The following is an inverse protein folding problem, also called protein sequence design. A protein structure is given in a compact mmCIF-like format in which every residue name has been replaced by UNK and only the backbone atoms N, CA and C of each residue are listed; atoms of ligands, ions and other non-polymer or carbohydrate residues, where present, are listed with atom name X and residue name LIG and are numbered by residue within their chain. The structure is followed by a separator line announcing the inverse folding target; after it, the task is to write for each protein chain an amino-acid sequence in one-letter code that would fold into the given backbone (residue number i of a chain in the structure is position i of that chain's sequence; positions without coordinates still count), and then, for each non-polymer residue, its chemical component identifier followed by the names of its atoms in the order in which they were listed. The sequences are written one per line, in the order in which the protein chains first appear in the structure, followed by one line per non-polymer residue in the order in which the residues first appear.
data_IF_466031983172
#
_entry.id   IF_466031983172
#
_cell.length_a   1.000
_cell.length_b   1.000
_cell.length_c   1.000
_cell.angle_alpha   90.00
_cell.angle_beta   90.00
_cell.angle_gamma   90.00
#
_symmetry.space_group_name_H-M   'P 1'
#
loop_
_entity.id
_entity.type
_entity.pdbx_description
1 polymer ?
#
# COMPACT_ATOMS: atom_id res chain seq x y z
N UNK A 1 24.67 4.64 -22.68
CA UNK A 1 24.25 5.15 -21.62
C UNK A 1 23.11 4.71 -21.42
N UNK A 2 22.57 3.58 -20.14
CA UNK A 2 21.43 3.13 -20.30
C UNK A 2 20.25 4.14 -19.75
N UNK A 3 19.56 4.78 -19.66
CA UNK A 3 18.77 5.52 -18.86
C UNK A 3 17.45 4.53 -18.56
N UNK A 4 17.64 3.97 -17.58
CA UNK A 4 16.69 3.64 -16.82
C UNK A 4 15.36 4.49 -16.50
N UNK A 5 14.31 4.45 -16.92
CA UNK A 5 12.72 4.86 -17.08
C UNK A 5 13.04 4.17 -15.13
N UNK A 6 13.00 4.82 -14.35
CA UNK A 6 12.40 4.67 -13.08
C UNK A 6 11.15 4.01 -13.19
N UNK A 7 10.58 3.22 -12.85
CA UNK A 7 9.44 2.82 -12.75
C UNK A 7 9.44 2.77 -11.24
N UNK A 8 8.26 3.62 -10.74
CA UNK A 8 8.32 3.97 -9.37
C UNK A 8 7.29 3.06 -8.72
N UNK A 9 7.81 1.77 -8.79
CA UNK A 9 6.85 0.46 -7.97
C UNK A 9 6.78 1.07 -6.51
N UNK A 10 5.52 1.25 -6.40
CA UNK A 10 5.10 1.89 -5.14
C UNK A 10 5.41 0.58 -3.97
N UNK A 11 5.75 0.63 -2.97
CA UNK A 11 6.28 -0.43 -1.54
C UNK A 11 5.18 0.34 -0.47
N UNK A 12 4.36 -0.69 0.05
CA UNK A 12 3.78 -0.54 1.40
C UNK A 12 4.44 -1.38 2.11
N UNK A 13 4.76 -0.76 3.23
CA UNK A 13 5.29 -1.82 4.60
C UNK A 13 4.40 -1.86 5.74
N UNK A 14 3.68 -3.28 5.73
CA UNK A 14 3.09 -3.68 6.99
C UNK A 14 3.99 -5.12 8.15
N UNK A 15 3.13 -5.06 9.04
CA UNK A 15 3.39 -5.99 9.86
C UNK A 15 2.58 -7.10 9.95
N UNK A 16 2.81 -8.39 10.10
CA UNK A 16 1.89 -9.56 10.58
C UNK A 16 1.59 -9.38 11.83
N UNK A 17 0.58 -10.27 12.70
CA UNK A 17 0.28 -10.25 14.01
C UNK A 17 1.40 -10.61 15.09
N UNK A 18 2.76 -11.62 14.27
CA UNK A 18 3.47 -11.55 15.26
C UNK A 18 4.91 -11.18 14.96
N UNK A 19 4.22 -9.80 14.53
CA UNK A 19 5.67 -8.54 14.70
C UNK A 19 6.44 -8.69 13.73
N UNK A 20 6.50 -9.81 12.91
CA UNK A 20 7.56 -9.57 11.60
C UNK A 20 6.97 -8.43 10.75
N UNK A 21 8.08 -7.89 9.88
CA UNK A 21 7.67 -7.27 8.41
C UNK A 21 7.63 -7.32 7.07
N UNK A 22 6.15 -6.88 6.53
CA UNK A 22 6.53 -7.50 5.22
C UNK A 22 6.45 -6.05 4.33
N UNK A 23 6.73 -6.31 2.82
CA UNK A 23 6.31 -5.47 2.32
C UNK A 23 5.66 -5.19 1.17
N UNK A 24 4.64 -5.15 0.17
CA UNK A 24 3.66 -5.26 -0.87
C UNK A 24 3.75 -4.45 -1.67
N UNK A 25 4.01 -5.20 -2.69
CA UNK A 25 4.70 -4.45 -3.67
C UNK A 25 3.87 -5.08 -5.21
N UNK A 26 3.20 -4.41 -6.13
CA UNK A 26 2.00 -4.64 -7.04
C UNK A 26 0.86 -5.57 -6.79
N UNK A 27 0.17 -5.48 -5.49
CA UNK A 27 -0.11 -6.55 -4.42
C UNK A 27 0.37 -8.20 -4.43
N UNK A 28 1.54 -8.57 -4.38
CA UNK A 28 2.47 -9.24 -4.15
C UNK A 28 2.99 -9.05 -2.85
N UNK A 29 2.81 -10.25 -1.69
CA UNK A 29 3.68 -9.50 -0.41
C UNK A 29 5.51 -10.12 -0.68
N UNK A 30 5.84 -9.81 0.59
CA UNK A 30 7.39 -9.59 0.13
C UNK A 30 8.16 -9.90 1.64
N UNK A 31 8.89 -11.08 2.01
CA UNK A 31 9.86 -11.07 3.86
C UNK A 31 10.89 -10.11 3.06
N UNK A 32 11.49 -9.30 4.44
CA UNK A 32 12.71 -9.44 4.75
C UNK A 32 14.01 -10.04 4.88
N UNK A 33 14.11 -10.87 3.86
CA UNK A 33 15.48 -11.65 3.76
C UNK A 33 16.63 -11.44 4.92
N UNK A 34 17.17 -10.08 4.28
CA UNK A 34 18.07 -9.43 4.74
C UNK A 34 17.97 -8.18 4.98
N UNK A 35 18.72 -8.07 6.22
CA UNK A 35 19.09 -6.07 6.13
C UNK A 35 19.91 -5.53 6.66
N UNK A 36 20.63 -4.33 6.33
CA UNK A 36 22.07 -3.98 6.56
C UNK A 36 21.57 -2.57 6.80
N UNK A 37 22.75 -2.01 7.38
CA UNK A 37 22.46 -0.55 7.62
C UNK A 37 22.07 0.77 6.57
N UNK A 38 22.44 0.06 5.43
CA UNK A 38 22.15 0.97 4.20
C UNK A 38 21.32 0.22 2.86
N UNK A 39 20.77 -1.19 3.11
CA UNK A 39 20.16 -1.84 2.51
C UNK A 39 19.53 -2.66 2.97
N UNK A 40 18.18 -3.30 2.61
CA UNK A 40 16.83 -4.22 3.22
C UNK A 40 16.89 -4.92 1.85
N UNK A 41 17.03 -6.39 1.79
CA UNK A 41 16.65 -7.74 0.44
C UNK A 41 15.16 -7.89 1.22
N UNK A 42 14.73 -8.21 0.07
CA UNK A 42 12.73 -8.43 -0.20
C UNK A 42 12.94 -9.74 -1.14
N UNK A 43 11.86 -10.81 -0.99
CA UNK A 43 12.00 -12.21 -1.36
C UNK A 43 10.67 -12.08 -0.84
N UNK A 44 9.73 -12.65 -2.66
CA UNK A 44 8.28 -12.73 -2.47
C UNK A 44 7.80 -14.06 -1.59
N UNK A 45 7.11 -13.67 -0.89
CA UNK A 45 6.58 -14.61 0.79
C UNK A 45 6.16 -16.56 0.21
N UNK A 46 6.07 -16.24 -1.21
CA UNK A 46 5.90 -17.46 -2.04
C UNK A 46 7.40 -18.26 -2.23
N UNK A 47 8.31 -18.19 -0.97
CA UNK A 47 9.28 -18.70 -1.38
C UNK A 47 9.65 -20.08 -2.03
N UNK A 48 10.51 -20.42 -2.83
CA UNK A 48 10.80 -21.63 -3.67
C UNK A 48 9.94 -21.95 -5.02
N UNK A 49 8.88 -21.16 -5.16
CA UNK A 49 7.85 -21.29 -5.97
C UNK A 49 7.99 -19.88 -6.83
N UNK A 50 8.88 -19.07 -6.17
CA UNK A 50 8.90 -17.49 -6.86
C UNK A 50 10.24 -17.01 -6.60
N UNK A 51 10.77 -16.59 -7.81
CA UNK A 51 12.36 -16.06 -7.71
C UNK A 51 11.98 -14.29 -7.68
N UNK A 52 10.99 -13.61 -7.89
CA UNK A 52 10.23 -12.37 -7.49
C UNK A 52 11.24 -11.62 -6.05
N UNK A 53 12.19 -10.61 -5.83
CA UNK A 53 12.50 -10.13 -4.89
C UNK A 53 13.54 -8.64 -5.44
N UNK A 54 13.24 -7.74 -4.37
CA UNK A 54 13.65 -6.75 -5.00
C UNK A 54 14.42 -5.85 -3.86
N UNK A 55 15.56 -4.91 -3.94
CA UNK A 55 16.25 -4.67 -2.58
C UNK A 55 16.15 -2.74 -2.48
N UNK A 56 15.60 -2.20 -1.49
CA UNK A 56 15.46 -1.02 -0.87
C UNK A 56 16.81 -0.56 -0.06
N UNK A 57 17.18 1.01 -0.08
CA UNK A 57 17.32 1.67 1.04
C UNK A 57 16.69 1.23 2.30
N UNK A 58 17.42 2.43 3.07
CA UNK A 58 16.96 2.33 4.68
C UNK A 58 16.45 3.31 4.44
N UNK A 59 16.10 4.08 3.50
CA UNK A 59 15.05 5.23 3.22
C UNK A 59 14.11 4.62 2.69
N UNK A 60 13.88 3.06 2.16
CA UNK A 60 12.84 2.82 1.30
C UNK A 60 12.90 2.54 -0.26
N UNK A 61 13.56 3.40 -0.50
CA UNK A 61 14.09 3.91 -1.90
C UNK A 61 14.21 2.21 -2.59
N UNK A 62 13.98 2.28 -3.74
CA UNK A 62 14.30 0.72 -4.62
C UNK A 62 15.46 0.86 -5.57
N UNK A 63 16.21 0.13 -4.86
CA UNK A 63 17.67 -0.05 -5.71
C UNK A 63 17.92 -0.98 -6.93
N UNK A 64 17.11 -2.50 -6.61
CA UNK A 64 16.88 -3.03 -7.93
C UNK A 64 15.67 -4.15 -7.48
N UNK A 65 15.02 -4.78 -8.47
CA UNK A 65 13.80 -5.00 -8.59
C UNK A 65 13.27 -6.37 -9.62
N UNK A 66 12.59 -7.49 -9.36
CA UNK A 66 12.92 -8.17 -10.03
C UNK A 66 11.18 -8.82 -9.96
N UNK A 67 10.23 -8.34 -10.36
CA UNK A 67 8.96 -7.87 -10.10
C UNK A 67 7.60 -9.42 -10.82
N UNK A 68 8.63 -10.10 -11.96
CA UNK A 68 7.86 -10.98 -12.46
C UNK A 68 7.26 -12.40 -11.30
N UNK A 69 5.92 -13.06 -11.50
CA UNK A 69 5.39 -13.66 -10.38
C UNK A 69 4.69 -14.62 -11.52
N UNK A 70 5.47 -15.83 -11.00
CA UNK A 70 4.73 -17.13 -11.71
C UNK A 70 3.29 -17.56 -10.93
N UNK A 71 2.69 -16.60 -10.50
CA UNK A 71 1.60 -17.28 -9.35
C UNK A 71 0.53 -15.78 -9.17
N UNK A 72 -0.44 -15.68 -8.82
CA UNK A 72 -1.18 -15.00 -8.57
C UNK A 72 -0.99 -13.91 -7.31
N UNK A 73 -1.20 -13.39 -6.94
CA UNK A 73 -1.07 -12.30 -5.69
C UNK A 73 -1.94 -13.19 -4.43
N UNK A 74 -1.23 -12.97 -3.45
CA UNK A 74 -2.05 -13.78 -2.46
C UNK A 74 -3.16 -13.51 -2.17
N UNK A 75 -4.44 -13.40 -1.32
CA UNK A 75 -5.41 -13.31 -0.98
C UNK A 75 -5.07 -12.65 0.30
N UNK A 76 -4.71 -11.28 0.73
CA UNK A 76 -4.86 -10.79 2.21
C UNK A 76 -5.70 -9.61 2.12
N UNK A 77 -6.80 -9.34 3.39
CA UNK A 77 -7.28 -8.53 3.97
C UNK A 77 -5.80 -7.38 4.01
N UNK A 78 -5.94 -6.23 3.19
CA UNK A 78 -5.01 -5.01 3.58
C UNK A 78 -5.98 -4.44 5.05
N UNK A 79 -5.51 -4.19 5.94
CA UNK A 79 -6.29 -3.16 6.65
C UNK A 79 -6.07 -2.25 6.33
N UNK A 80 -6.81 -1.52 5.77
CA UNK A 80 -7.76 -0.19 5.75
C UNK A 80 -7.29 1.11 7.24
N UNK A 81 -6.33 1.67 7.23
CA UNK A 81 -5.94 2.83 8.35
C UNK A 81 -6.56 3.82 8.32
N UNK A 82 -7.50 3.96 9.53
CA UNK A 82 -7.82 5.46 9.55
C UNK A 82 -7.09 6.30 10.13
N UNK A 83 -7.03 7.68 9.89
CA UNK A 83 -5.94 8.68 10.70
C UNK A 83 -7.22 10.13 10.23
N UNK A 84 -6.74 11.06 10.92
CA UNK A 84 -7.31 12.14 11.23
C UNK A 84 -6.40 13.17 10.26
N UNK A 85 -7.26 13.95 10.05
CA UNK A 85 -6.23 15.26 9.50
C UNK A 85 -5.88 16.43 10.16
N UNK A 86 -5.43 17.33 10.16
CA UNK A 86 -5.44 18.94 11.31
C UNK A 86 -6.51 19.30 11.34
N UNK A 87 -7.54 19.63 10.51
CA UNK A 87 -8.94 19.40 10.72
C UNK A 87 -9.64 18.48 11.25
N UNK A 88 -9.17 17.13 12.31
CA UNK A 88 -9.67 16.28 12.77
C UNK A 88 -10.59 15.43 11.73
N UNK A 89 -10.70 15.81 10.43
CA UNK A 89 -11.73 14.74 9.62
C UNK A 89 -10.69 13.70 9.30
N UNK A 90 -11.44 12.34 9.46
CA UNK A 90 -11.33 10.95 8.97
C UNK A 90 -10.76 10.42 7.75
N UNK A 91 -10.00 10.29 7.60
CA UNK A 91 -9.14 9.62 5.91
C UNK A 91 -8.70 8.18 6.25
N UNK A 92 -9.42 7.09 5.18
CA UNK A 92 -9.00 6.29 5.18
C UNK A 92 -7.55 5.92 4.45
N UNK A 93 -6.51 5.58 4.59
CA UNK A 93 -5.39 5.18 4.22
C UNK A 93 -5.33 3.52 3.44
N UNK A 94 -5.25 3.83 2.16
CA UNK A 94 -5.27 2.33 1.63
C UNK A 94 -4.53 2.29 0.34
N UNK A 95 -3.52 1.70 0.59
CA UNK A 95 -2.05 1.35 -0.63
C UNK A 95 -1.08 2.72 -0.71
N UNK A 96 -1.30 3.14 0.40
CA UNK A 96 -0.51 4.04 1.01
C UNK A 96 -1.14 5.82 0.17
N UNK A 97 -2.46 5.67 -0.55
CA UNK A 97 -2.70 6.74 -0.93
C UNK A 97 -4.06 6.91 0.50
N UNK A 98 -4.49 8.25 0.29
CA UNK A 98 -5.02 8.90 0.90
C UNK A 98 -6.47 9.29 0.82
N UNK A 99 -7.48 9.18 1.19
CA UNK A 99 -8.96 9.08 0.75
C UNK A 99 -10.33 9.80 1.91
N UNK A 100 -10.96 10.38 1.24
CA UNK A 100 -12.33 11.30 2.12
C UNK A 100 -13.46 10.16 1.83
N UNK A 101 -14.53 10.01 2.82
CA UNK A 101 -15.64 10.24 2.82
C UNK A 101 -16.55 10.87 1.86
N UNK A 102 -16.42 10.60 0.51
CA UNK A 102 -17.47 11.10 -0.55
C UNK A 102 -18.88 11.05 -0.06
N UNK A 103 -19.54 10.10 -0.49
CA UNK A 103 -20.91 9.51 0.22
C UNK A 103 -20.83 8.62 1.16
N UNK A 104 -21.65 9.09 2.00
CA UNK A 104 -22.54 8.33 3.14
C UNK A 104 -23.47 7.66 2.57
N UNK A 105 -23.86 6.49 2.79
CA UNK A 105 -25.53 5.36 3.03
C UNK A 105 -25.68 4.61 4.20
N UNK A 106 -26.73 4.38 4.94
CA UNK A 106 -26.87 3.54 6.17
C UNK A 106 -26.41 2.05 6.00
N UNK A 107 -25.82 1.66 5.08
CA UNK A 107 -25.09 0.62 4.66
C UNK A 107 -23.72 0.53 4.35
N UNK A 108 -23.37 1.75 3.40
CA UNK A 108 -21.81 1.86 3.09
C UNK A 108 -21.29 2.81 3.04
N UNK A 109 -20.28 3.35 3.45
CA UNK A 109 -19.08 4.33 3.01
C UNK A 109 -18.18 4.46 1.09
N UNK A 110 -18.60 5.40 0.41
CA UNK A 110 -18.10 5.77 -0.62
C UNK A 110 -16.77 6.48 -0.38
N UNK A 111 -15.87 6.15 -0.80
CA UNK A 111 -14.53 6.75 -0.30
C UNK A 111 -14.00 7.44 -1.59
N UNK A 112 -13.09 8.45 -2.01
CA UNK A 112 -12.50 8.95 -3.17
C UNK A 112 -11.68 9.82 -2.69
N UNK A 113 -10.22 9.66 -3.63
CA UNK A 113 -8.68 9.87 -3.52
C UNK A 113 -9.05 11.27 -3.11
N UNK A 114 -8.16 11.81 -1.97
CA UNK A 114 -7.79 12.98 -1.24
C UNK A 114 -7.36 14.06 -2.80
N UNK A 115 -7.07 13.69 -3.56
CA UNK A 115 -6.40 14.47 -4.28
C UNK A 115 -7.51 14.57 -5.78
N UNK A 116 -8.55 15.41 -5.55
CA UNK A 116 -9.92 15.44 -6.21
C UNK A 116 -9.74 16.43 -7.38
N UNK A 117 -10.58 16.10 -8.28
CA UNK A 117 -10.49 16.63 -9.80
C UNK A 117 -9.78 16.09 -10.43
N UNK A 118 -8.85 15.42 -10.59
CA UNK A 118 -7.56 14.86 -11.46
C UNK A 118 -7.61 13.06 -10.92
N UNK A 119 -7.86 13.01 -9.97
CA UNK A 119 -7.78 11.40 -9.63
C UNK A 119 -9.29 10.87 -9.39
N UNK A 120 -9.30 10.17 -9.70
CA UNK A 120 -10.76 9.07 -9.77
C UNK A 120 -10.74 8.19 -9.54
N UNK A 121 -9.32 7.54 -8.57
CA UNK A 121 -9.54 6.16 -7.38
C UNK A 121 -10.65 6.25 -6.78
N UNK A 122 -11.89 5.46 -6.05
CA UNK A 122 -12.82 5.37 -4.87
C UNK A 122 -12.62 3.95 -5.15
N UNK A 123 -13.03 3.62 -4.00
CA UNK A 123 -13.95 2.43 -3.62
C UNK A 123 -15.17 2.86 -2.49
N UNK A 124 -15.74 1.53 -2.19
CA UNK A 124 -17.00 1.41 -1.51
C UNK A 124 -16.30 0.52 0.14
N UNK A 125 -16.54 1.04 1.00
CA UNK A 125 -16.72 0.68 2.57
C UNK A 125 -17.49 0.09 2.91
N UNK A 126 -18.25 -1.52 3.10
CA UNK A 126 -19.41 -1.66 4.17
C UNK A 126 -19.22 -1.68 5.38
N UNK A 127 -20.31 -1.46 6.31
CA UNK A 127 -20.23 -1.32 7.93
C UNK A 127 -19.49 -2.23 8.13
N UNK A 128 -19.30 -3.41 8.06
CA UNK A 128 -18.65 -4.74 8.55
C UNK A 128 -17.17 -4.59 8.36
N UNK A 129 -16.63 -3.91 7.60
CA UNK A 129 -15.25 -3.63 6.90
C UNK A 129 -15.20 -3.94 5.27
N UNK A 130 -16.08 -4.62 5.24
CA UNK A 130 -15.85 -5.13 4.21
C UNK A 130 -15.44 -4.19 2.98
N UNK A 131 -14.98 -4.16 1.87
CA UNK A 131 -13.90 -4.09 0.52
C UNK A 131 -14.95 -4.18 -0.68
N UNK A 132 -15.30 -3.10 -1.65
CA UNK A 132 -16.26 -3.58 -2.96
C UNK A 132 -15.71 -2.11 -4.21
N UNK A 133 -15.64 -2.58 -5.38
CA UNK A 133 -15.76 -1.25 -6.32
C UNK A 133 -14.27 -0.67 -6.19
N UNK A 134 -13.23 -1.46 -5.86
CA UNK A 134 -12.05 -0.94 -5.64
C UNK A 134 -11.14 -0.51 -7.09
N UNK A 135 -10.99 0.84 -7.37
CA UNK A 135 -10.19 1.27 -8.32
C UNK A 135 -9.27 2.40 -7.11
N UNK A 136 -7.76 1.36 -7.50
CA UNK A 136 -6.81 2.22 -6.65
C UNK A 136 -5.69 2.66 -7.90
N UNK A 137 -5.88 2.83 -9.20
CA UNK A 137 -5.89 3.69 -10.69
C UNK A 137 -5.60 5.08 -10.23
N UNK A 138 -4.10 5.35 -9.68
CA UNK A 138 -3.69 6.71 -9.19
C UNK A 138 -3.26 7.44 -10.72
N UNK A 139 -3.52 8.60 -10.21
CA UNK A 139 -2.41 9.57 -12.02
C UNK A 139 -1.42 10.63 -11.66
N UNK A 140 -1.53 10.11 -9.88
CA UNK A 140 -0.31 10.91 -9.28
C UNK A 140 0.25 10.19 -8.25
N UNK A 141 1.43 10.66 -7.87
CA UNK A 141 2.29 9.78 -6.74
C UNK A 141 1.46 9.92 -5.09
N UNK A 142 1.58 9.30 -4.15
CA UNK A 142 0.89 9.02 -2.90
C UNK A 142 1.53 10.21 -2.12
N UNK A 143 0.51 10.82 -1.54
CA UNK A 143 1.04 12.16 -0.22
C UNK A 143 2.33 11.40 0.85
N UNK A 144 3.21 12.57 0.27
CA UNK A 144 4.14 12.16 1.50
C UNK A 144 4.03 13.10 3.11
N UNK A 145 2.96 12.39 3.66
CA UNK A 145 2.35 13.52 4.54
C UNK A 145 2.70 12.37 5.99
N UNK A 146 2.84 12.76 6.96
CA UNK A 146 2.71 12.11 8.74
C UNK A 146 1.42 12.47 8.58
N UNK A 147 0.19 11.18 9.11
CA UNK A 147 -0.78 11.22 10.01
C UNK A 147 -0.24 10.53 11.07
N UNK A 148 -1.14 11.25 11.87
CA UNK A 148 -1.76 10.53 13.25
C UNK A 148 -2.44 9.26 13.14
N UNK A 149 -2.01 8.64 13.38
CA UNK A 149 -2.90 6.45 13.65
C UNK A 149 -3.71 6.99 14.76
N UNK A 150 -4.88 6.50 14.45
CA UNK A 150 -6.29 6.36 15.35
C UNK A 150 -6.25 4.84 15.22
N UNK A 151 -5.70 4.42 16.81
CA UNK A 151 -5.73 2.79 17.16
C UNK A 151 -7.20 3.09 17.58
N UNK A 152 -8.02 2.28 17.00
CA UNK A 152 -9.17 2.15 17.34
C UNK A 152 -8.94 0.46 18.26
N UNK A 153 -9.51 1.09 19.39
CA UNK A 153 -9.69 -0.11 20.52
C UNK A 153 -10.57 -0.84 20.23
#
# INVERSE_FOLDING_TARGET
MKIKLLAHFLITFVRKGCGKRLAICHGYTFYCLRQTKVTQHWQCTMWGKCRAKFSTSAEGVIKTARIQHPHLPPKYKIIMTFVRNQLGKTLAILYGYTFYVHKASSTTLRWQCTNTGVCKARFIQSLDGGLRNVSVVHTHKPPIKIYQLSLKL
#
